data_IF_886295844597
#
_entry.id   IF_886295844597
#
_cell.length_a   1.000
_cell.length_b   1.000
_cell.length_c   1.000
_cell.angle_alpha   90.00
_cell.angle_beta   90.00
_cell.angle_gamma   90.00
#
_symmetry.space_group_name_H-M   'P 1'
#
loop_
_entity.id
_entity.type
_entity.pdbx_description
1 polymer ?
#
# COMPACT_ATOMS: atom_id res chain seq x y z
N UNK A 1 7.26 9.66 -2.37
CA UNK A 1 6.44 10.64 -2.78
C UNK A 1 4.76 10.55 -2.20
N UNK A 2 4.42 11.61 -2.12
CA UNK A 2 2.79 12.03 -1.14
C UNK A 2 1.85 12.52 -2.23
N UNK A 3 0.46 11.36 -2.33
CA UNK A 3 -0.08 12.29 -2.85
C UNK A 3 -2.01 11.83 -2.23
N UNK A 4 -2.42 13.28 -2.16
CA UNK A 4 -3.43 13.22 -1.03
C UNK A 4 -4.97 13.50 -2.76
N UNK A 5 -5.64 12.13 -2.61
CA UNK A 5 -6.28 11.35 -3.88
C UNK A 5 -7.79 10.90 -2.90
N UNK A 6 -9.06 11.95 -3.35
CA UNK A 6 -10.18 11.84 -2.38
C UNK A 6 -10.44 11.81 -0.75
N UNK A 7 -9.71 12.28 -0.60
CA UNK A 7 -9.32 11.76 0.75
C UNK A 7 -8.52 10.49 1.43
N UNK A 8 -7.71 10.15 0.75
CA UNK A 8 -6.77 9.03 0.63
C UNK A 8 -5.62 10.13 0.62
N UNK A 9 -4.35 9.87 1.75
CA UNK A 9 -3.20 10.21 1.77
C UNK A 9 -2.22 8.62 1.25
N UNK A 10 -1.74 9.05 0.14
CA UNK A 10 -0.94 8.03 -0.73
C UNK A 10 0.00 8.28 -0.96
N UNK A 11 1.34 7.12 -0.28
CA UNK A 11 2.49 6.80 0.13
C UNK A 11 3.25 6.03 -0.47
N UNK A 12 4.17 6.32 -1.14
CA UNK A 12 5.04 5.07 -1.86
C UNK A 12 6.11 4.61 -0.83
N UNK A 13 5.59 3.43 -0.27
CA UNK A 13 7.04 2.86 0.83
C UNK A 13 8.17 1.94 0.34
N UNK A 14 8.81 2.69 0.83
CA UNK A 14 10.34 1.52 0.49
C UNK A 14 10.25 1.23 1.91
N UNK A 15 10.38 -0.23 1.52
CA UNK A 15 10.49 -0.77 2.83
C UNK A 15 11.99 -1.21 2.60
N UNK A 16 12.87 -0.16 3.05
CA UNK A 16 14.40 -0.19 3.05
C UNK A 16 14.92 -1.16 3.87
N UNK A 17 14.87 -2.46 3.37
CA UNK A 17 15.43 -3.56 4.04
C UNK A 17 16.67 -3.45 4.78
N UNK A 18 17.61 -2.35 5.32
CA UNK A 18 18.43 -2.26 5.38
C UNK A 18 18.52 -1.65 7.27
N UNK A 19 17.20 -2.09 7.96
CA UNK A 19 17.28 -1.49 9.43
C UNK A 19 16.22 -2.37 10.18
N UNK A 20 16.00 -3.44 9.76
CA UNK A 20 14.81 -4.16 10.60
C UNK A 20 16.00 -5.80 10.44
N UNK A 21 16.64 -6.44 11.75
CA UNK A 21 16.68 -7.58 12.27
C UNK A 21 15.37 -8.71 12.24
N UNK A 22 15.82 -9.68 11.36
CA UNK A 22 15.37 -10.99 12.61
C UNK A 22 14.26 -10.99 12.55
N UNK A 23 13.38 -12.40 12.03
CA UNK A 23 12.16 -13.06 11.84
C UNK A 23 11.10 -12.87 11.88
N UNK A 24 10.41 -13.14 11.28
CA UNK A 24 9.68 -14.22 10.47
C UNK A 24 8.89 -14.48 8.93
N UNK A 25 8.55 -15.86 9.32
CA UNK A 25 7.76 -15.91 7.77
C UNK A 25 8.47 -16.36 6.36
N UNK A 26 9.41 -17.12 5.51
CA UNK A 26 9.20 -17.67 5.00
C UNK A 26 7.67 -17.47 4.30
N UNK A 27 7.41 -16.36 3.20
CA UNK A 27 6.56 -17.32 2.01
C UNK A 27 6.23 -15.62 1.06
N UNK A 28 6.59 -16.17 -0.51
CA UNK A 28 6.62 -15.59 -1.60
C UNK A 28 7.16 -14.02 -1.71
N UNK A 29 7.72 -14.05 -2.24
CA UNK A 29 8.68 -13.42 -2.80
C UNK A 29 8.03 -13.18 -4.32
N UNK A 30 6.95 -12.27 -3.78
CA UNK A 30 6.82 -11.13 -4.97
C UNK A 30 6.54 -9.78 -4.73
N UNK A 31 7.69 -9.10 -5.26
CA UNK A 31 8.27 -7.15 -4.89
C UNK A 31 7.84 -7.05 -3.67
N UNK A 32 8.63 -7.13 -2.32
CA UNK A 32 8.21 -7.00 -0.92
C UNK A 32 8.71 -5.38 -0.67
N UNK A 33 9.61 -4.53 -1.91
CA UNK A 33 10.03 -3.81 -2.26
C UNK A 33 9.82 -1.92 -1.90
N UNK A 34 8.45 -2.53 -2.77
CA UNK A 34 8.00 -1.15 -3.01
C UNK A 34 6.48 -1.52 -3.17
N UNK A 35 5.87 -1.02 -2.21
CA UNK A 35 4.16 -1.29 -1.84
C UNK A 35 3.51 0.23 -2.17
N UNK A 36 2.81 0.59 -2.61
CA UNK A 36 1.85 1.80 -2.18
C UNK A 36 1.22 1.82 -1.33
N UNK A 37 0.96 2.85 -0.29
CA UNK A 37 -0.21 2.40 0.77
C UNK A 37 -1.14 3.71 0.80
N UNK A 38 -2.47 3.55 0.84
CA UNK A 38 -3.36 4.41 0.72
C UNK A 38 -4.05 4.39 2.09
N UNK A 39 -3.69 5.72 2.73
CA UNK A 39 -4.23 5.96 4.44
C UNK A 39 -5.54 6.96 3.95
N UNK A 40 -6.66 6.17 4.50
CA UNK A 40 -8.06 7.38 4.13
C UNK A 40 -7.77 7.56 5.74
N UNK A 41 -8.82 9.26 5.63
CA UNK A 41 -9.18 10.07 7.12
C UNK A 41 -9.44 9.41 7.81
N UNK A 42 -10.36 8.55 8.12
CA UNK A 42 -11.18 7.55 9.08
C UNK A 42 -10.32 6.24 9.79
N UNK A 43 -9.12 6.72 8.89
CA UNK A 43 -8.05 5.05 9.62
C UNK A 43 -7.96 4.54 8.77
N UNK A 44 -8.45 3.87 7.81
CA UNK A 44 -8.65 2.83 6.57
C UNK A 44 -7.03 2.58 6.07
N UNK A 45 -6.70 1.54 5.60
CA UNK A 45 -5.75 1.28 5.31
C UNK A 45 -6.02 0.23 3.80
N UNK A 46 -5.03 0.87 2.74
CA UNK A 46 -5.29 0.16 1.76
C UNK A 46 -3.72 -0.15 0.70
N UNK A 47 -3.67 -1.68 0.46
CA UNK A 47 -2.10 -1.61 0.07
C UNK A 47 -1.76 -2.30 -1.46
N UNK A 48 -0.96 -1.82 -2.29
CA UNK A 48 -1.16 -1.77 -3.88
C UNK A 48 0.59 -1.78 -4.45
N UNK A 49 0.65 -2.72 -5.48
CA UNK A 49 1.66 -2.93 -5.95
C UNK A 49 1.85 -2.06 -6.91
N UNK A 50 1.34 -0.55 -6.87
CA UNK A 50 1.06 0.38 -8.01
C UNK A 50 0.82 1.73 -7.77
N UNK A 51 0.70 2.70 -7.75
CA UNK A 51 0.06 4.19 -7.63
C UNK A 51 -1.78 3.50 -8.41
N UNK A 52 -1.14 3.77 -9.58
CA UNK A 52 -2.73 3.21 -10.23
C UNK A 52 -3.75 1.80 -9.57
N UNK A 53 -3.07 1.09 -8.73
CA UNK A 53 -3.81 0.33 -8.10
C UNK A 53 -4.57 0.48 -6.59
N UNK A 54 -3.76 1.44 -6.22
CA UNK A 54 -4.61 2.25 -4.85
C UNK A 54 -5.55 3.29 -5.53
N UNK A 55 -5.23 4.17 -6.06
CA UNK A 55 -6.71 5.07 -6.92
C UNK A 55 -7.79 3.77 -7.71
N UNK A 56 -7.91 2.24 -8.34
CA UNK A 56 -8.32 2.27 -8.61
C UNK A 56 -9.29 1.22 -7.57
N UNK A 57 -8.67 1.15 -6.36
CA UNK A 57 -9.35 0.47 -5.13
C UNK A 57 -10.06 1.49 -4.71
N UNK A 58 -9.65 2.84 -4.08
CA UNK A 58 -10.82 4.14 -4.37
C UNK A 58 -11.35 4.28 -5.04
N UNK A 59 -11.56 4.49 -6.10
CA UNK A 59 -12.78 4.42 -7.44
C UNK A 59 -13.51 3.73 -7.49
N UNK A 60 -13.24 2.24 -7.05
CA UNK A 60 -13.89 1.00 -7.00
C UNK A 60 -14.34 0.16 -5.93
N UNK A 61 -14.42 0.28 -4.83
CA UNK A 61 -14.12 0.00 -3.24
C UNK A 61 -14.94 -1.20 -3.47
N UNK A 62 -16.15 -1.46 -4.44
CA UNK A 62 -16.78 -2.80 -4.76
C UNK A 62 -16.50 -3.51 -4.90
N UNK A 63 -15.60 -3.30 -6.03
CA UNK A 63 -14.59 -4.32 -6.85
C UNK A 63 -13.55 -5.47 -5.89
N UNK A 64 -13.63 -4.24 -4.61
CA UNK A 64 -12.37 -5.13 -3.59
C UNK A 64 -13.17 -5.41 -2.23
N UNK A 65 -14.51 -4.99 -2.31
CA UNK A 65 -15.49 -5.76 -1.45
C UNK A 65 -15.56 -6.84 -1.13
N UNK A 66 -15.06 -7.58 -0.26
CA UNK A 66 -15.15 -8.99 -0.13
C UNK A 66 -15.55 -9.25 1.28
#
# INVERSE_FOLDING_TARGET
MIENYKGWDITLNWDNKDYLERDTAKNNFFNQKEKWIGVHLNGEKIYGSSLKEIRHIIDYPSLHAK
#
